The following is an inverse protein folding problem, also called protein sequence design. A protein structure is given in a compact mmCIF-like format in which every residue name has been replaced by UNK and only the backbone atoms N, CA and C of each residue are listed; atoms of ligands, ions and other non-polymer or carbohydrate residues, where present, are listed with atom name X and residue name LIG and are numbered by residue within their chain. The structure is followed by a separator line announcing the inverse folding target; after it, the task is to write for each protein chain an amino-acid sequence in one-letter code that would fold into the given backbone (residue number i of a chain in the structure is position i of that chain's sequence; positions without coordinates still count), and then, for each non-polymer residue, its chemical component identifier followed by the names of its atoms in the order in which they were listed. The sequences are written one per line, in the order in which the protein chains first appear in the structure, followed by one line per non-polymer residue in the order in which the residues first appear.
data_IF_413906990468
#
_entry.id   IF_413906990468
#
_cell.length_a   1.000
_cell.length_b   1.000
_cell.length_c   1.000
_cell.angle_alpha   90.00
_cell.angle_beta   90.00
_cell.angle_gamma   90.00
#
_symmetry.space_group_name_H-M   'P 1'
#
loop_
_entity.id
_entity.type
_entity.pdbx_description
1 polymer ?
#
# COMPACT_ATOMS: atom_id res chain seq x y z
N UNK A 1 -12.50 -16.23 18.27
CA UNK A 1 -13.16 -15.19 17.42
C UNK A 1 -11.94 -13.64 17.35
N UNK A 2 -11.20 -13.67 16.29
CA UNK A 2 -10.01 -12.93 16.24
C UNK A 2 -10.92 -11.47 15.95
N UNK A 3 -10.47 -10.06 16.37
CA UNK A 3 -11.13 -8.91 16.54
C UNK A 3 -11.84 -8.24 15.54
N UNK A 4 -13.08 -8.21 15.38
CA UNK A 4 -14.12 -7.46 14.22
C UNK A 4 -13.56 -6.16 14.61
N UNK A 5 -11.70 -5.51 14.83
CA UNK A 5 -11.74 -4.38 15.03
C UNK A 5 -11.45 -3.80 13.34
N UNK A 6 -11.70 -4.45 12.33
CA UNK A 6 -11.46 -3.69 11.67
C UNK A 6 -13.09 -1.90 10.87
N UNK A 7 -12.22 -1.21 11.87
CA UNK A 7 -12.28 0.21 11.82
C UNK A 7 -12.65 0.44 10.09
N UNK A 8 -13.69 0.52 9.54
CA UNK A 8 -14.18 0.78 8.38
C UNK A 8 -13.96 2.04 7.82
N UNK A 9 -12.70 2.32 7.93
CA UNK A 9 -11.70 3.32 7.36
C UNK A 9 -11.11 2.58 5.45
N UNK A 10 -12.02 1.77 5.16
CA UNK A 10 -11.76 1.15 4.04
C UNK A 10 -10.61 2.34 3.00
N UNK A 11 -9.17 1.49 3.71
CA UNK A 11 -8.62 2.68 2.60
C UNK A 11 -7.91 1.93 1.44
N UNK A 12 -8.03 2.17 0.24
CA UNK A 12 -7.58 1.59 -0.98
C UNK A 12 -6.04 2.03 -1.09
N UNK A 13 -5.11 0.84 -1.36
CA UNK A 13 -3.71 1.32 -1.51
C UNK A 13 -3.36 0.87 -3.25
N UNK A 14 -2.88 1.89 -3.61
CA UNK A 14 -2.44 1.62 -5.11
C UNK A 14 -0.97 1.45 -5.24
N UNK A 15 -0.62 0.83 -5.77
CA UNK A 15 1.32 0.69 -6.33
C UNK A 15 1.08 1.54 -7.72
N UNK A 16 2.36 2.20 -7.82
CA UNK A 16 2.84 2.64 -9.11
C UNK A 16 2.88 1.62 -10.32
N UNK A 17 3.77 0.34 -9.37
CA UNK A 17 4.67 -0.43 -10.25
C UNK A 17 4.57 -1.89 -9.25
N UNK A 18 3.65 -2.63 -9.69
CA UNK A 18 3.91 -4.05 -9.08
C UNK A 18 4.58 -4.91 -9.36
N UNK A 19 5.65 -4.47 -9.88
CA UNK A 19 7.03 -5.27 -10.54
C UNK A 19 7.75 -4.92 -9.41
N UNK A 20 8.05 -4.27 -8.82
CA UNK A 20 9.11 -3.64 -7.93
C UNK A 20 8.19 -3.34 -6.40
N UNK A 21 6.99 -3.00 -6.10
CA UNK A 21 6.68 -3.49 -4.85
C UNK A 21 5.09 -3.37 -5.46
N UNK A 22 4.26 -4.64 -4.64
CA UNK A 22 2.99 -4.67 -4.56
C UNK A 22 2.47 -4.05 -3.20
N UNK A 23 1.40 -4.02 -3.02
CA UNK A 23 0.43 -3.32 -1.77
C UNK A 23 -0.90 -4.26 -1.48
N UNK A 24 -0.79 -4.59 -0.53
CA UNK A 24 -2.51 -5.49 -0.59
C UNK A 24 -3.06 -4.75 0.68
N UNK A 25 -4.40 -5.18 0.88
CA UNK A 25 -5.67 -4.84 0.70
C UNK A 25 -5.41 -4.32 2.64
N UNK A 26 -4.90 -4.87 3.66
CA UNK A 26 -4.34 -4.39 4.48
C UNK A 26 -3.51 -3.53 4.80
N UNK A 27 -2.66 -2.85 3.82
CA UNK A 27 -1.63 -1.71 3.85
C UNK A 27 -0.08 -2.62 3.64
N UNK A 28 -0.72 -3.89 3.79
CA UNK A 28 1.18 -4.48 3.55
C UNK A 28 1.91 -4.62 2.59
N UNK A 29 2.47 -4.04 2.42
CA UNK A 29 3.81 -3.78 1.19
C UNK A 29 4.84 -4.46 0.98
N UNK A 30 4.95 -5.72 -0.30
CA UNK A 30 5.53 -6.00 -0.10
C UNK A 30 6.62 -6.25 -1.44
N UNK A 31 8.04 -5.72 -1.40
CA UNK A 31 9.06 -5.41 -2.62
C UNK A 31 9.44 -7.11 -3.25
N UNK A 32 8.99 -6.87 -4.95
CA UNK A 32 9.12 -7.96 -5.48
C UNK A 32 10.58 -7.60 -6.26
N UNK A 33 10.98 -6.53 -6.12
CA UNK A 33 11.77 -6.43 -7.65
C UNK A 33 12.95 -5.25 -7.36
N UNK A 34 14.13 -4.85 -7.72
CA UNK A 34 14.77 -3.67 -6.97
C UNK A 34 14.49 -2.77 -7.83
N UNK A 35 14.07 -1.35 -7.15
CA UNK A 35 13.54 -0.48 -8.10
C UNK A 35 13.20 0.64 -7.44
N UNK A 36 12.01 1.64 -8.00
CA UNK A 36 11.36 2.44 -6.95
C UNK A 36 10.23 2.31 -7.37
N UNK A 37 9.11 2.03 -6.24
CA UNK A 37 7.58 2.06 -6.51
C UNK A 37 7.29 3.07 -5.65
N UNK A 38 5.92 3.62 -5.89
CA UNK A 38 4.60 4.74 -5.20
C UNK A 38 4.21 4.03 -4.43
N UNK A 39 3.22 4.04 -3.66
CA UNK A 39 2.48 3.29 -2.90
C UNK A 39 0.93 4.69 -2.08
N UNK A 40 0.54 4.70 -2.63
CA UNK A 40 -0.51 5.82 -2.87
C UNK A 40 -1.95 4.87 -1.73
N UNK A 41 -2.16 5.36 -0.81
CA UNK A 41 -3.48 5.15 0.08
C UNK A 41 -3.86 6.50 0.08
N UNK A 42 -5.16 5.86 -0.11
CA UNK A 42 -6.44 6.84 -0.59
C UNK A 42 -7.38 6.52 0.35
N UNK A 43 -8.48 7.33 1.39
CA UNK A 43 -9.44 6.97 2.29
C UNK A 43 -10.73 6.90 0.88
N UNK A 44 -11.50 5.51 1.29
CA UNK A 44 -12.49 5.63 0.30
C UNK A 44 -13.70 6.73 0.63
N UNK A 45 -13.60 7.25 1.24
CA UNK A 45 -14.46 9.00 1.35
C UNK A 45 -13.84 9.55 0.02
N UNK A 46 -12.30 9.17 -0.15
CA UNK A 46 -11.77 10.24 -1.40
C UNK A 46 -11.12 11.33 -0.04
N UNK A 47 -11.74 11.56 0.68
CA UNK A 47 -11.10 12.86 1.75
C UNK A 47 -9.56 13.27 1.55
N UNK A 48 -8.71 11.82 2.15
CA UNK A 48 -7.39 12.22 2.30
C UNK A 48 -6.66 10.84 1.35
N UNK A 49 -5.50 11.29 1.03
CA UNK A 49 -4.62 10.14 0.27
C UNK A 49 -3.27 10.61 0.52
N UNK A 50 -2.11 9.56 1.07
CA UNK A 50 -1.09 9.52 1.36
C UNK A 50 -0.58 8.79 0.39
N UNK A 51 0.86 9.17 0.05
CA UNK A 51 2.03 8.66 -0.64
C UNK A 51 2.93 8.31 -0.28
N UNK A 52 3.75 7.19 -0.46
CA UNK A 52 5.07 6.45 0.12
C UNK A 52 5.64 5.83 -0.55
N UNK A 53 7.15 6.79 -0.87
CA UNK A 53 7.85 6.03 -1.69
C UNK A 53 8.79 4.70 -1.48
N UNK A 54 8.50 3.66 -1.90
CA UNK A 54 9.01 2.53 -1.84
C UNK A 54 10.70 1.84 -2.56
N UNK A 55 11.32 2.48 -1.94
CA UNK A 55 13.25 1.77 -2.82
C UNK A 55 13.43 0.76 -2.62
N UNK A 56 13.20 -0.41 -3.12
CA UNK A 56 13.37 -1.42 -3.10
C UNK A 56 14.93 -1.58 -3.38
N UNK A 57 15.30 -2.12 -2.68
CA UNK A 57 17.03 -2.48 -3.10
C UNK A 57 17.50 -3.82 -2.91
N UNK A 58 18.26 -4.87 -4.02
CA UNK A 58 18.47 -6.12 -4.22
C UNK A 58 19.73 -5.83 -3.11
N UNK A 59 19.74 -6.53 -2.22
CA UNK A 59 21.26 -7.09 -1.61
C UNK A 59 22.18 -8.12 -2.07
#
# INVERSE_FOLDING_TARGET
MTPTNATTTTVTFASSDATVATVASDGTVTGVKAGTATITATTADGSYTAACVVTVTAA
#
